data_IF_775497248069
#
_entry.id   IF_775497248069
#
_cell.length_a   1.000
_cell.length_b   1.000
_cell.length_c   1.000
_cell.angle_alpha   90.00
_cell.angle_beta   90.00
_cell.angle_gamma   90.00
#
_symmetry.space_group_name_H-M   'P 1'
#
loop_
_entity.id
_entity.type
_entity.pdbx_description
1 polymer ?
#
# COMPACT_ATOMS: atom_id res chain seq x y z
N UNK A 1 6.34 80.35 -28.10
CA UNK A 1 6.68 79.21 -28.38
C UNK A 1 7.26 78.15 -27.04
N UNK A 2 6.03 77.31 -27.08
CA UNK A 2 6.00 76.43 -25.53
C UNK A 2 6.28 75.07 -26.02
N UNK A 3 7.49 74.37 -25.76
CA UNK A 3 7.60 73.29 -25.99
C UNK A 3 6.95 71.99 -25.52
N UNK A 4 6.10 71.22 -25.42
CA UNK A 4 5.69 70.33 -24.42
C UNK A 4 6.34 69.10 -24.45
N UNK A 5 7.11 68.45 -23.55
CA UNK A 5 7.66 67.46 -23.71
C UNK A 5 6.91 65.98 -23.22
N UNK A 6 6.85 65.33 -23.93
CA UNK A 6 5.54 63.93 -23.87
C UNK A 6 6.54 62.99 -22.95
N UNK A 7 6.49 62.67 -21.86
CA UNK A 7 6.63 61.74 -20.98
C UNK A 7 6.03 60.44 -21.00
N UNK A 8 7.07 59.42 -22.21
CA UNK A 8 7.16 58.19 -22.35
C UNK A 8 6.88 57.09 -20.94
N UNK A 9 5.69 57.30 -20.49
CA UNK A 9 5.61 55.76 -19.18
C UNK A 9 6.22 54.12 -19.77
N UNK A 10 7.25 53.92 -19.69
CA UNK A 10 7.42 52.56 -19.71
C UNK A 10 6.80 51.50 -18.56
N UNK A 11 6.05 50.78 -19.49
CA UNK A 11 5.06 49.66 -18.82
C UNK A 11 6.00 48.63 -18.21
N UNK A 12 6.66 48.57 -17.36
CA UNK A 12 7.24 46.94 -17.45
C UNK A 12 6.16 45.87 -16.86
N UNK A 13 5.82 45.17 -17.49
CA UNK A 13 5.31 43.82 -17.45
C UNK A 13 5.90 42.95 -17.14
N UNK A 14 5.64 42.57 -15.55
CA UNK A 14 6.29 41.83 -14.29
C UNK A 14 5.02 40.58 -14.99
N UNK A 15 6.38 39.37 -15.76
CA UNK A 15 5.37 38.05 -16.15
C UNK A 15 5.16 37.17 -15.05
N UNK A 16 4.36 37.03 -13.91
CA UNK A 16 4.27 35.93 -13.04
C UNK A 16 4.26 34.37 -13.87
N UNK A 17 5.83 33.97 -13.66
CA UNK A 17 5.75 32.57 -14.61
C UNK A 17 4.96 31.44 -13.14
N UNK A 18 4.21 30.92 -13.53
CA UNK A 18 3.42 29.99 -12.48
C UNK A 18 4.47 28.65 -12.61
N UNK A 19 5.13 28.42 -12.04
CA UNK A 19 5.73 27.33 -11.88
C UNK A 19 4.93 26.19 -11.35
N UNK A 20 4.53 24.84 -12.54
CA UNK A 20 3.88 24.07 -12.39
C UNK A 20 4.59 22.90 -11.53
N UNK A 21 3.95 22.56 -10.22
CA UNK A 21 4.83 21.99 -9.09
C UNK A 21 5.22 20.06 -9.92
N UNK A 22 6.25 20.17 -10.19
CA UNK A 22 6.99 18.81 -10.58
C UNK A 22 6.31 17.57 -10.30
N UNK A 23 4.98 16.74 -10.70
CA UNK A 23 4.43 15.62 -10.19
C UNK A 23 5.51 14.34 -10.14
N UNK A 24 5.78 14.20 -8.51
CA UNK A 24 6.81 12.92 -8.41
C UNK A 24 6.08 12.34 -8.42
N UNK A 25 6.46 10.74 -9.04
CA UNK A 25 6.19 9.37 -9.18
C UNK A 25 5.99 9.02 -7.57
N UNK A 26 5.18 8.54 -7.33
CA UNK A 26 5.39 7.60 -5.99
C UNK A 26 6.12 6.61 -5.89
N UNK A 27 7.25 6.60 -5.19
CA UNK A 27 8.39 5.58 -5.24
C UNK A 27 7.99 4.16 -4.92
N UNK A 28 8.74 3.86 -6.01
CA UNK A 28 8.62 2.12 -6.02
C UNK A 28 8.08 1.33 -4.99
N UNK A 29 7.10 0.16 -4.97
CA UNK A 29 7.18 -0.31 -3.83
C UNK A 29 7.92 -1.52 -3.75
N UNK A 30 8.11 -2.00 -2.10
CA UNK A 30 8.93 -2.90 -1.96
C UNK A 30 8.52 -4.22 -2.00
N UNK A 31 9.03 -5.30 -2.88
CA UNK A 31 7.95 -6.18 -3.16
C UNK A 31 8.23 -7.01 -1.87
N UNK A 32 7.18 -7.82 -1.13
CA UNK A 32 7.24 -8.65 0.09
C UNK A 32 6.13 -9.95 -0.48
N UNK A 33 6.57 -11.26 -0.65
CA UNK A 33 5.57 -12.30 -1.02
C UNK A 33 5.68 -13.13 -0.11
N UNK A 34 4.30 -13.74 0.00
CA UNK A 34 3.89 -14.82 1.35
C UNK A 34 2.80 -16.02 -0.01
N UNK A 35 3.28 -17.11 0.70
CA UNK A 35 3.02 -18.53 -0.17
C UNK A 35 2.09 -19.37 0.62
N UNK A 36 0.84 -19.37 0.52
CA UNK A 36 0.33 -19.52 1.55
C UNK A 36 -0.22 -21.83 0.93
N UNK A 37 0.26 -22.32 1.63
CA UNK A 37 -0.08 -24.01 1.59
C UNK A 37 -0.59 -24.51 2.60
N UNK A 38 -1.34 -25.94 2.27
CA UNK A 38 -2.35 -26.50 3.09
C UNK A 38 -1.14 -27.09 4.95
N UNK A 39 -1.56 -26.24 5.72
CA UNK A 39 -2.00 -25.36 6.34
C UNK A 39 -0.98 -24.17 7.20
N UNK A 40 -0.64 -23.37 6.33
CA UNK A 40 1.05 -23.04 6.49
C UNK A 40 1.00 -21.69 5.74
N UNK A 41 1.71 -20.52 6.53
CA UNK A 41 2.36 -19.10 5.61
C UNK A 41 3.57 -19.53 5.01
N UNK A 42 3.78 -18.76 4.42
CA UNK A 42 5.54 -19.30 3.68
C UNK A 42 6.05 -17.48 3.35
N UNK A 43 6.45 -16.77 4.02
CA UNK A 43 7.00 -17.17 5.66
C UNK A 43 5.97 -16.69 6.19
N UNK A 44 5.57 -17.51 7.91
CA UNK A 44 4.65 -17.05 8.43
C UNK A 44 4.91 -16.21 9.65
N UNK A 45 6.36 -15.57 9.35
CA UNK A 45 6.60 -14.21 9.84
C UNK A 45 7.12 -13.18 9.23
N UNK A 46 6.37 -11.86 9.51
CA UNK A 46 6.46 -10.56 8.19
C UNK A 46 7.04 -9.82 8.76
N UNK A 47 7.87 -9.05 8.22
CA UNK A 47 8.65 -7.72 9.04
C UNK A 47 8.22 -6.86 7.82
N UNK A 48 7.94 -5.52 8.29
CA UNK A 48 7.64 -4.49 7.98
C UNK A 48 8.13 -3.28 8.27
N UNK A 49 8.45 -2.28 7.16
CA UNK A 49 9.15 -0.96 8.24
C UNK A 49 8.07 0.55 7.60
N UNK A 50 7.90 0.64 9.04
CA UNK A 50 6.62 2.05 8.85
C UNK A 50 6.93 2.91 8.39
N UNK A 51 5.50 3.56 7.40
CA UNK A 51 5.59 4.41 6.36
C UNK A 51 6.52 3.94 4.82
N UNK A 52 6.84 2.78 4.93
CA UNK A 52 7.14 1.99 3.45
C UNK A 52 6.55 1.58 2.77
N UNK A 53 6.09 1.94 1.59
CA UNK A 53 5.17 1.76 0.40
C UNK A 53 5.73 -0.37 -0.05
N UNK A 54 4.54 -0.62 0.47
CA UNK A 54 4.72 -2.48 -0.52
C UNK A 54 3.61 -3.12 -1.22
N UNK A 55 4.59 -3.77 -2.06
CA UNK A 55 3.53 -4.69 -2.83
C UNK A 55 3.74 -6.20 -2.18
N UNK A 56 2.60 -6.52 -1.38
CA UNK A 56 3.08 -7.88 -0.53
C UNK A 56 1.65 -8.36 -2.07
N UNK A 57 2.63 -9.57 -2.55
CA UNK A 57 2.19 -10.55 -3.40
C UNK A 57 1.84 -11.74 -2.55
N UNK A 58 0.85 -12.05 -2.37
CA UNK A 58 0.10 -13.30 -1.89
C UNK A 58 0.09 -14.24 -3.11
N UNK A 59 0.26 -15.58 -2.74
CA UNK A 59 0.09 -16.67 -3.99
C UNK A 59 -0.25 -18.14 -2.92
N UNK A 60 -1.61 -18.64 -3.14
CA UNK A 60 -2.24 -19.86 -2.97
C UNK A 60 -1.69 -21.31 -3.83
N UNK A 61 -0.38 -22.06 -3.24
CA UNK A 61 0.05 -23.24 -3.71
C UNK A 61 -0.93 -24.11 -2.82
N UNK A 62 -1.86 -24.24 -2.10
CA UNK A 62 -2.71 -25.43 -1.60
C UNK A 62 -3.40 -25.79 -2.42
N UNK A 63 -4.34 -27.08 -2.40
CA UNK A 63 -5.62 -27.60 -2.50
C UNK A 63 -6.81 -26.95 -1.96
N UNK A 64 -6.60 -25.96 -0.84
CA UNK A 64 -7.78 -25.42 -0.17
C UNK A 64 -7.77 -24.08 -1.03
N UNK A 65 -9.26 -23.28 -0.48
CA UNK A 65 -9.18 -21.87 -0.17
C UNK A 65 -8.73 -21.71 1.11
N UNK A 66 -7.79 -20.09 0.84
CA UNK A 66 -6.78 -19.61 1.96
C UNK A 66 -7.07 -18.30 2.22
N UNK A 67 -7.16 -17.95 3.35
CA UNK A 67 -7.21 -16.37 3.65
C UNK A 67 -6.27 -15.91 4.27
N UNK A 68 -6.02 -14.74 3.52
CA UNK A 68 -4.55 -13.60 4.60
C UNK A 68 -5.93 -12.76 5.42
N UNK A 69 -5.52 -13.01 6.83
CA UNK A 69 -6.77 -12.69 7.67
C UNK A 69 -5.54 -11.61 8.24
N UNK A 70 -6.13 -10.27 8.68
CA UNK A 70 -5.13 -9.52 9.29
C UNK A 70 -5.94 -8.43 9.83
N UNK A 71 -7.21 -8.29 10.22
CA UNK A 71 -8.19 -7.39 10.14
C UNK A 71 -7.08 -5.87 11.23
N UNK A 72 -6.62 -6.09 12.09
CA UNK A 72 -5.95 -4.39 12.84
C UNK A 72 -4.48 -4.45 11.75
N UNK A 73 -4.20 -5.17 11.46
CA UNK A 73 -2.94 -4.69 11.01
C UNK A 73 -3.01 -3.75 9.36
N UNK A 74 -4.82 -4.28 8.48
CA UNK A 74 -5.06 -4.02 7.77
C UNK A 74 -5.90 -2.12 7.65
N UNK A 75 -6.74 -2.67 9.63
CA UNK A 75 -6.53 -0.95 10.03
C UNK A 75 -5.66 -0.17 10.06
N UNK A 76 -4.71 -0.35 10.43
CA UNK A 76 -3.05 0.16 10.67
C UNK A 76 -2.44 0.75 9.74
N UNK A 77 -2.82 0.53 8.32
CA UNK A 77 -2.02 0.43 7.20
C UNK A 77 -3.09 1.56 5.54
N UNK A 78 -2.23 2.71 5.29
CA UNK A 78 -2.91 2.84 3.97
C UNK A 78 -2.69 1.63 2.88
N UNK A 79 -4.48 1.73 2.61
CA UNK A 79 -4.45 0.55 1.10
C UNK A 79 -4.75 0.89 0.01
N UNK A 80 -4.21 0.56 -0.93
CA UNK A 80 -4.49 1.88 -2.41
C UNK A 80 -5.37 0.80 -2.92
N UNK A 81 -5.64 -0.49 -3.41
CA UNK A 81 -6.33 -1.32 -3.94
C UNK A 81 -7.62 -1.99 -2.85
N UNK A 82 -8.08 -1.31 -2.41
CA UNK A 82 -8.98 -2.50 -0.52
C UNK A 82 -9.94 -2.94 -1.56
N UNK A 83 -10.50 -2.94 -3.07
CA UNK A 83 -11.60 -3.92 -3.84
C UNK A 83 -10.98 -5.28 -3.89
N UNK A 84 -9.64 -5.39 -3.43
CA UNK A 84 -9.54 -7.26 -3.23
C UNK A 84 -9.62 -7.74 -1.83
N UNK A 85 -9.98 -6.66 -0.59
CA UNK A 85 -10.18 -7.10 0.41
C UNK A 85 -11.76 -7.33 0.74
N UNK A 86 -11.82 -8.32 1.68
CA UNK A 86 -13.31 -8.41 1.85
C UNK A 86 -14.45 -7.11 2.30
N UNK A 87 -15.72 -7.75 2.44
CA UNK A 87 -15.95 -6.11 2.50
C UNK A 87 -16.02 -5.56 3.97
N UNK A 88 -15.70 -6.33 4.97
CA UNK A 88 -14.87 -6.26 6.32
C UNK A 88 -13.36 -5.44 6.24
N UNK A 89 -13.34 -5.47 5.33
CA UNK A 89 -11.51 -5.50 5.08
C UNK A 89 -10.55 -5.96 6.12
N UNK A 90 -11.06 -7.33 6.23
CA UNK A 90 -10.57 -8.49 7.21
C UNK A 90 -9.13 -9.03 6.45
N UNK A 91 -9.58 -9.70 5.46
CA UNK A 91 -8.81 -10.37 4.73
C UNK A 91 -8.61 -10.32 3.30
N UNK A 92 -7.81 -11.27 2.28
CA UNK A 92 -8.02 -11.64 1.15
C UNK A 92 -7.96 -12.94 1.29
N UNK A 93 -8.93 -13.02 0.24
CA UNK A 93 -9.22 -14.77 -0.55
C UNK A 93 -8.56 -14.88 -1.45
N UNK A 94 -7.70 -16.10 -1.42
CA UNK A 94 -7.63 -16.73 -2.67
C UNK A 94 -7.64 -18.15 -2.98
N UNK A 95 -8.76 -18.51 -4.12
CA UNK A 95 -8.77 -19.76 -4.53
C UNK A 95 -7.15 -20.09 -5.15
N UNK A 96 -7.45 -21.88 -4.66
CA UNK A 96 -6.10 -22.76 -5.51
C UNK A 96 -5.76 -22.19 -6.55
N UNK A 97 -4.28 -21.84 -6.51
CA UNK A 97 -3.36 -21.42 -7.43
C UNK A 97 -3.90 -20.05 -7.76
N UNK A 98 -4.78 -19.08 -7.22
CA UNK A 98 -4.62 -17.45 -7.59
C UNK A 98 -3.61 -17.10 -7.07
N UNK A 99 -3.21 -16.15 -7.60
CA UNK A 99 -2.65 -14.56 -6.53
C UNK A 99 -3.12 -13.56 -7.03
N UNK A 100 -2.64 -12.64 -5.61
CA UNK A 100 -3.01 -11.22 -5.75
C UNK A 100 -2.13 -10.04 -5.22
N UNK A 101 -2.11 -9.16 -5.57
CA UNK A 101 -1.23 -8.32 -5.01
C UNK A 101 -1.87 -7.11 -4.09
N UNK A 102 -1.78 -6.83 -3.05
CA UNK A 102 -1.91 -5.83 -2.17
C UNK A 102 -1.06 -4.92 -2.00
N UNK A 103 -1.52 -3.38 -2.60
CA UNK A 103 -0.69 -2.63 -2.33
C UNK A 103 -0.84 -1.85 -1.07
N UNK A 104 -0.02 -1.33 0.11
CA UNK A 104 -0.13 -0.65 1.00
C UNK A 104 1.13 -0.13 2.11
N UNK A 105 0.77 0.80 2.84
CA UNK A 105 1.90 1.48 3.50
C UNK A 105 1.28 1.39 5.14
N UNK A 106 2.30 0.96 5.58
CA UNK A 106 2.34 0.22 7.04
C UNK A 106 2.27 1.66 8.34
N UNK A 107 1.12 2.25 8.82
CA UNK A 107 1.51 3.51 9.29
C UNK A 107 1.68 3.16 10.68
N UNK A 108 1.32 2.36 11.74
CA UNK A 108 1.46 2.08 13.06
C UNK A 108 2.19 0.99 13.42
N UNK A 109 3.73 1.32 13.88
CA UNK A 109 4.47 0.08 14.62
C UNK A 109 3.97 -0.83 15.33
N UNK A 110 4.12 -2.09 15.43
CA UNK A 110 3.68 -2.97 16.63
C UNK A 110 3.62 -4.22 15.69
N UNK A 111 3.24 -5.08 16.96
CA UNK A 111 2.86 -6.79 16.16
C UNK A 111 1.58 -6.53 16.08
N UNK A 112 1.33 -7.81 15.32
CA UNK A 112 -0.37 -7.95 14.72
C UNK A 112 -0.70 -9.40 14.32
N UNK A 113 -2.09 -10.14 14.64
CA UNK A 113 -2.13 -11.38 14.43
C UNK A 113 -1.98 -11.30 12.61
N UNK A 114 -1.85 -12.67 11.81
CA UNK A 114 -2.42 -13.38 10.95
C UNK A 114 -2.35 -14.94 10.81
N UNK A 115 -3.41 -15.08 10.02
CA UNK A 115 -4.68 -16.73 10.60
C UNK A 115 -4.89 -16.75 9.06
N UNK A 116 -5.32 -18.16 8.66
CA UNK A 116 -6.78 -18.18 7.41
C UNK A 116 -8.05 -17.99 8.45
N UNK A 117 -8.01 -17.69 8.20
CA UNK A 117 -10.06 -17.91 9.33
C UNK A 117 -10.41 -19.21 8.86
N UNK A 118 -10.95 -20.05 8.21
CA UNK A 118 -11.08 -21.19 7.59
C UNK A 118 -10.19 -22.42 8.22
N UNK A 119 -8.60 -21.81 8.42
CA UNK A 119 -7.77 -22.81 8.74
C UNK A 119 -6.92 -22.78 9.96
N UNK A 120 -7.11 -21.82 10.73
CA UNK A 120 -6.77 -21.00 12.39
C UNK A 120 -6.69 -22.47 13.18
N UNK A 121 -7.71 -22.90 13.14
CA UNK A 121 -7.48 -24.64 14.09
C UNK A 121 -7.02 -25.43 13.60
N UNK A 122 -6.18 -25.79 12.46
CA UNK A 122 -5.45 -26.28 11.86
C UNK A 122 -3.39 -26.02 12.10
N UNK A 123 -3.57 -24.71 12.53
CA UNK A 123 -2.58 -24.09 13.03
C UNK A 123 -2.23 -23.33 11.72
N UNK A 124 -2.65 -22.88 11.01
CA UNK A 124 -2.47 -21.40 10.08
C UNK A 124 -2.40 -20.32 10.46
N UNK A 125 -1.38 -20.19 10.86
CA UNK A 125 -1.24 -19.00 11.66
C UNK A 125 -0.04 -18.09 11.42
N UNK A 126 0.36 -16.95 11.68
CA UNK A 126 1.27 -16.10 11.44
C UNK A 126 1.37 -15.07 12.41
N UNK A 127 2.65 -14.22 12.02
CA UNK A 127 2.42 -13.07 12.75
C UNK A 127 3.09 -12.07 11.62
N UNK A 128 2.59 -10.42 11.88
CA UNK A 128 3.32 -9.33 11.38
C UNK A 128 3.76 -8.47 12.50
N UNK A 129 5.23 -8.05 12.21
CA UNK A 129 5.93 -6.61 12.92
C UNK A 129 5.98 -5.70 11.93
N UNK A 130 5.80 -4.42 12.71
CA UNK A 130 5.63 -3.50 12.11
C UNK A 130 6.59 -2.65 12.60
N UNK A 131 8.26 -2.09 12.22
CA UNK A 131 9.32 -1.43 12.90
C UNK A 131 9.20 0.11 12.81
#
# INVERSE_FOLDING_TARGET
>A
MRRTRALRRIGSLFGLALAAPLAQSAPKPVKLAVVMVDYRFEPARLTFQHGVRYQLHLQNRGKETHEFTAPVFFAAAAIENPDILDNKRSEVTLEPGESKDLFLTPRKPGKYDLRCADHDWNGMVGGITVK
#
